data_IF_079483313362
#
_entry.id   IF_079483313362
#
_cell.length_a   1.000
_cell.length_b   1.000
_cell.length_c   1.000
_cell.angle_alpha   90.00
_cell.angle_beta   90.00
_cell.angle_gamma   90.00
#
_symmetry.space_group_name_H-M   'P 1'
#
loop_
_entity.id
_entity.type
_entity.pdbx_description
1 polymer ?
#
# COMPACT_ATOMS: atom_id res chain seq x y z
N UNK A 1 -24.70 0.04 12.62
CA UNK A 1 -23.10 -0.18 13.11
C UNK A 1 -22.75 1.62 12.97
N UNK A 2 -22.82 2.85 12.91
CA UNK A 2 -22.38 3.77 12.79
C UNK A 2 -20.68 4.01 13.01
N UNK A 3 -20.13 4.30 11.80
CA UNK A 3 -18.57 5.13 12.23
C UNK A 3 -18.38 6.20 13.09
N UNK A 4 -17.80 6.34 14.17
CA UNK A 4 -17.53 7.64 14.50
C UNK A 4 -16.09 8.35 13.99
N UNK A 5 -16.78 9.38 13.22
CA UNK A 5 -15.50 9.96 12.44
C UNK A 5 -14.00 9.99 13.58
N UNK A 6 -13.45 9.62 14.17
CA UNK A 6 -12.44 9.49 14.35
C UNK A 6 -11.17 10.14 13.67
N UNK A 7 -10.69 10.59 13.78
CA UNK A 7 -9.54 11.90 12.92
C UNK A 7 -8.12 10.98 13.50
N UNK A 8 -8.39 9.69 13.77
CA UNK A 8 -6.84 9.63 14.20
C UNK A 8 -6.66 8.22 13.45
N UNK A 9 -5.67 7.60 13.37
CA UNK A 9 -4.96 6.33 12.18
C UNK A 9 -6.10 5.72 13.15
N UNK A 10 -6.44 4.68 11.78
CA UNK A 10 -6.99 3.01 12.01
C UNK A 10 -6.16 1.96 11.83
N UNK A 11 -5.99 0.88 12.35
CA UNK A 11 -5.32 -0.30 12.68
C UNK A 11 -6.70 -1.41 12.62
N UNK A 12 -6.15 -2.13 11.66
CA UNK A 12 -6.72 -2.90 11.52
C UNK A 12 -6.26 -4.74 11.25
N UNK A 13 -6.54 -5.57 11.88
CA UNK A 13 -5.75 -6.73 12.15
C UNK A 13 -6.41 -7.93 11.31
N UNK A 14 -5.83 -8.41 10.26
CA UNK A 14 -6.31 -9.69 9.58
C UNK A 14 -6.27 -11.10 9.56
N UNK A 15 -7.27 -11.77 10.17
CA UNK A 15 -7.14 -13.27 11.19
C UNK A 15 -5.89 -14.32 10.23
N UNK A 16 -5.57 -13.45 8.79
CA UNK A 16 -4.33 -14.03 7.68
C UNK A 16 -3.02 -13.73 7.56
N UNK A 17 -3.13 -12.67 8.84
CA UNK A 17 -1.59 -12.11 9.19
C UNK A 17 -0.96 -10.96 8.09
N UNK A 18 -2.23 -10.31 7.87
CA UNK A 18 -2.18 -9.31 7.48
C UNK A 18 -2.60 -7.94 8.15
N UNK A 19 -1.71 -7.06 8.60
CA UNK A 19 -1.77 -5.45 9.18
C UNK A 19 -1.95 -4.37 8.55
N UNK A 20 -3.00 -3.94 8.85
CA UNK A 20 -2.73 -2.65 7.89
C UNK A 20 -3.41 -1.46 9.07
N UNK A 21 -2.14 -0.51 8.90
CA UNK A 21 -2.51 1.01 9.48
C UNK A 21 -2.68 2.09 8.17
N UNK A 22 -3.73 2.42 8.56
CA UNK A 22 -4.91 3.78 7.85
C UNK A 22 -4.18 5.03 8.12
N UNK A 23 -4.20 6.00 7.75
CA UNK A 23 -3.49 7.39 8.24
C UNK A 23 -5.05 8.16 8.77
N UNK A 24 -5.31 8.80 9.06
CA UNK A 24 -6.79 9.79 9.68
C UNK A 24 -7.22 10.12 8.49
N UNK A 25 -8.71 9.73 8.24
CA UNK A 25 -9.47 10.30 6.81
C UNK A 25 -8.93 9.97 5.86
N UNK A 26 -8.64 8.97 5.68
CA UNK A 26 -8.31 7.84 4.55
C UNK A 26 -9.36 6.57 4.14
N UNK A 27 -9.62 6.96 3.11
CA UNK A 27 -10.76 6.23 2.27
C UNK A 27 -10.36 5.18 1.53
N UNK A 28 -10.79 4.08 1.79
CA UNK A 28 -10.12 2.87 1.58
C UNK A 28 -11.30 1.51 1.55
N UNK A 29 -10.81 0.63 0.71
CA UNK A 29 -11.91 -0.73 1.02
C UNK A 29 -11.21 -1.75 0.89
N UNK A 30 -11.72 -2.99 1.93
CA UNK A 30 -11.05 -4.23 1.62
C UNK A 30 -11.60 -5.20 0.25
N UNK A 31 -11.03 -5.81 -0.11
CA UNK A 31 -11.16 -6.41 -1.64
C UNK A 31 -11.06 -7.81 -1.12
N UNK A 32 -11.98 -9.06 -1.36
CA UNK A 32 -11.87 -10.02 -1.13
C UNK A 32 -12.60 -10.80 -2.43
N UNK A 33 -11.57 -10.75 -3.70
CA UNK A 33 -11.75 -11.26 -4.71
C UNK A 33 -11.76 -12.91 -4.70
N UNK A 34 -11.55 -13.42 -4.07
CA UNK A 34 -12.06 -14.96 -4.36
C UNK A 34 -13.39 -15.10 -3.29
N UNK A 35 -13.97 -14.71 -2.25
CA UNK A 35 -14.69 -14.86 -1.72
C UNK A 35 -14.65 -15.68 -0.20
N UNK A 36 -13.14 -15.85 0.22
CA UNK A 36 -12.73 -16.59 1.35
C UNK A 36 -13.16 -16.16 2.59
N UNK A 37 -14.01 -15.22 2.58
CA UNK A 37 -13.64 -13.90 3.46
C UNK A 37 -12.32 -13.35 4.26
N UNK A 38 -11.36 -13.37 3.61
CA UNK A 38 -10.34 -12.63 3.85
C UNK A 38 -9.42 -11.87 2.87
N UNK A 39 -9.53 -10.39 3.12
CA UNK A 39 -9.05 -9.76 1.79
C UNK A 39 -7.91 -10.28 1.50
N UNK A 40 -7.53 -10.17 0.12
CA UNK A 40 -6.60 -10.42 -0.84
C UNK A 40 -6.22 -9.03 -1.23
N UNK A 41 -6.77 -7.62 -1.29
CA UNK A 41 -6.29 -6.99 -1.53
C UNK A 41 -7.27 -4.97 -0.91
N UNK A 42 -6.36 -3.88 -0.88
CA UNK A 42 -7.25 -3.13 -0.38
C UNK A 42 -7.20 -2.22 -1.72
N UNK A 43 -8.72 -1.67 -2.03
CA UNK A 43 -8.58 -0.17 -2.72
C UNK A 43 -8.70 1.05 -2.34
N UNK A 44 -7.42 1.91 -2.25
CA UNK A 44 -7.27 3.04 -1.60
C UNK A 44 -7.51 4.11 -2.62
N UNK A 45 -8.56 5.32 -2.12
CA UNK A 45 -8.49 6.06 -2.91
C UNK A 45 -7.69 7.78 -2.68
N UNK A 46 -7.45 8.15 -1.55
CA UNK A 46 -6.38 9.20 -0.83
C UNK A 46 -5.91 8.48 0.74
N UNK A 47 -4.61 9.51 0.95
CA UNK A 47 -4.31 9.45 1.94
C UNK A 47 -3.34 8.31 1.89
N UNK A 48 -2.68 7.80 3.02
CA UNK A 48 -1.81 6.38 3.28
C UNK A 48 -2.23 5.13 3.98
N UNK A 49 -1.49 4.15 3.55
CA UNK A 49 -1.65 3.36 4.46
C UNK A 49 -0.38 2.40 4.51
N UNK A 50 0.36 1.86 5.73
CA UNK A 50 1.01 1.07 5.96
C UNK A 50 0.60 -0.43 6.11
N UNK A 51 1.19 -1.19 5.27
CA UNK A 51 0.74 -2.76 5.16
C UNK A 51 2.01 -3.69 5.46
N UNK A 52 1.24 -4.82 6.54
CA UNK A 52 2.47 -5.76 7.11
C UNK A 52 1.42 -6.84 6.56
N UNK A 53 2.34 -7.81 5.55
CA UNK A 53 2.08 -9.19 5.46
C UNK A 53 3.31 -9.91 5.81
N UNK A 54 2.75 -11.07 7.26
CA UNK A 54 3.26 -11.96 7.22
C UNK A 54 3.68 -13.25 6.35
N UNK A 55 4.43 -13.72 5.46
CA UNK A 55 4.57 -14.20 4.87
C UNK A 55 4.42 -16.46 4.97
N UNK A 56 4.61 -15.97 6.76
CA UNK A 56 4.08 -17.54 7.27
C UNK A 56 2.90 -17.84 7.04
N UNK A 57 1.93 -17.07 7.79
CA UNK A 57 0.49 -16.69 7.97
C UNK A 57 -0.66 -16.49 6.32
N UNK A 58 0.43 -15.68 5.34
CA UNK A 58 -0.54 -15.48 4.14
C UNK A 58 0.67 -15.56 2.88
N UNK A 59 0.56 -16.87 2.52
CA UNK A 59 1.17 -17.75 1.41
C UNK A 59 1.08 -16.82 0.15
N UNK A 60 -0.65 -16.61 0.01
CA UNK A 60 -1.26 -15.79 -1.68
C UNK A 60 -0.62 -14.52 -1.55
N UNK A 61 -0.58 -14.06 -2.62
CA UNK A 61 -0.34 -12.52 -3.00
C UNK A 61 -1.57 -11.64 -2.51
N UNK A 62 -0.70 -10.44 -1.88
CA UNK A 62 -1.61 -9.07 -1.08
C UNK A 62 -1.23 -8.02 -1.98
N UNK A 63 -2.50 -7.28 -2.15
CA UNK A 63 -2.45 -6.21 -3.31
C UNK A 63 -2.73 -4.82 -2.81
N UNK A 64 -2.39 -3.97 -2.41
CA UNK A 64 -2.95 -2.61 -2.40
C UNK A 64 -3.07 -1.61 -3.98
N UNK A 65 -4.49 -1.63 -4.37
CA UNK A 65 -4.96 -0.88 -5.88
C UNK A 65 -5.05 0.87 -5.32
N UNK A 66 -5.09 1.54 -6.63
CA UNK A 66 -4.97 2.74 -6.46
C UNK A 66 -5.45 2.82 -8.13
N UNK A 67 -6.08 4.50 -8.11
CA UNK A 67 -6.31 4.88 -9.37
C UNK A 67 -4.98 5.24 -10.56
N UNK A 68 -4.06 5.01 -9.78
CA UNK A 68 -2.61 5.09 -10.43
C UNK A 68 -1.73 3.76 -10.56
N UNK A 69 -2.43 3.06 -9.60
CA UNK A 69 -0.92 2.04 -9.56
C UNK A 69 -1.83 0.48 -9.01
N UNK A 70 -1.15 -0.37 -9.38
CA UNK A 70 -1.55 -1.83 -8.38
C UNK A 70 0.28 -2.03 -7.82
N UNK A 71 0.25 -2.36 -6.44
CA UNK A 71 1.31 -2.62 -6.31
C UNK A 71 0.66 -4.22 -5.14
N UNK A 72 2.26 -5.23 -5.52
CA UNK A 72 1.53 -6.28 -5.45
C UNK A 72 2.65 -6.71 -4.78
N UNK A 73 2.75 -7.69 -3.71
CA UNK A 73 3.41 -8.14 -2.59
C UNK A 73 3.24 -10.04 -1.93
N UNK A 74 4.17 -10.41 -1.63
CA UNK A 74 4.19 -11.53 -0.89
C UNK A 74 5.19 -11.39 0.61
N UNK A 75 4.97 -11.17 1.49
CA UNK A 75 5.65 -11.08 2.93
C UNK A 75 6.36 -10.01 3.00
N UNK A 76 5.56 -8.79 2.98
CA UNK A 76 6.09 -7.63 2.77
C UNK A 76 5.73 -6.17 3.52
N UNK A 77 6.48 -5.41 3.75
CA UNK A 77 5.86 -4.49 5.02
C UNK A 77 6.54 -3.11 4.54
N UNK A 78 4.86 -2.23 3.47
CA UNK A 78 5.57 -1.25 2.34
C UNK A 78 4.28 -0.07 3.01
N UNK A 79 4.53 0.82 3.08
CA UNK A 79 3.43 2.12 2.47
C UNK A 79 2.87 2.27 1.13
N UNK A 80 1.84 2.83 1.32
CA UNK A 80 1.30 3.58 -0.09
C UNK A 80 0.84 4.53 0.07
N UNK A 81 0.75 5.79 -0.69
CA UNK A 81 0.52 7.33 -0.40
C UNK A 81 -0.25 7.57 -1.67
N UNK A 82 -1.57 7.82 -1.58
CA UNK A 82 -2.42 8.74 -2.59
C UNK A 82 -2.69 10.16 -2.26
N UNK A 83 -2.08 11.03 -3.07
CA UNK A 83 -2.06 12.55 -3.25
C UNK A 83 -2.32 13.20 -4.37
N UNK A 84 -2.30 14.02 -4.54
CA UNK A 84 -2.31 15.09 -5.75
C UNK A 84 -2.35 14.30 -6.78
N UNK A 85 -3.34 13.41 -7.18
CA UNK A 85 -3.62 12.45 -8.27
C UNK A 85 -1.63 11.47 -8.65
N UNK A 86 -1.03 11.36 -7.73
CA UNK A 86 -0.16 10.29 -7.59
C UNK A 86 -0.04 9.16 -6.58
N UNK A 87 0.12 8.28 -7.01
CA UNK A 87 0.31 7.03 -5.59
C UNK A 87 1.93 6.80 -5.95
N UNK A 88 2.79 7.07 -4.40
CA UNK A 88 4.06 6.67 -3.42
C UNK A 88 4.34 5.56 -3.44
N UNK A 89 4.84 4.99 -3.52
CA UNK A 89 4.98 3.49 -2.79
C UNK A 89 6.00 3.13 -2.44
N UNK A 90 6.41 2.86 -0.92
CA UNK A 90 7.37 2.98 -0.53
C UNK A 90 7.94 1.53 0.40
N UNK A 91 8.66 0.65 0.04
CA UNK A 91 9.06 -0.34 0.87
C UNK A 91 9.58 -0.15 2.30
N UNK A 92 9.40 -1.09 3.46
CA UNK A 92 10.16 -1.35 4.89
C UNK A 92 10.70 -2.04 5.13
N UNK A 93 9.91 -3.50 4.00
CA UNK A 93 10.59 -4.73 4.27
C UNK A 93 10.49 -5.49 3.11
N UNK A 94 11.14 -6.15 2.86
CA UNK A 94 10.86 -7.07 1.48
C UNK A 94 10.82 -6.92 0.34
N UNK A 95 9.96 -6.68 -0.97
CA UNK A 95 10.13 -6.15 -2.03
C UNK A 95 8.45 -5.73 -2.35
N UNK A 96 8.65 -4.69 -3.43
CA UNK A 96 6.95 -4.58 -3.47
C UNK A 96 6.75 -4.95 -5.50
N UNK A 97 6.16 -5.14 -6.17
CA UNK A 97 6.10 -5.51 -7.50
C UNK A 97 5.16 -4.14 -7.75
N UNK A 98 5.29 -3.06 -8.62
CA UNK A 98 4.47 -1.58 -8.57
C UNK A 98 4.21 -1.69 -10.02
N UNK A 99 3.08 -1.18 -10.96
CA UNK A 99 2.89 -1.18 -11.85
C UNK A 99 1.59 -0.18 -12.21
N UNK A 100 1.19 0.03 -13.68
CA UNK A 100 -0.09 0.94 -13.53
C UNK A 100 -1.06 -0.26 -13.86
N UNK A 101 -2.50 0.27 -13.47
CA UNK A 101 -3.51 -1.01 -13.49
C UNK A 101 -3.95 -1.41 -15.16
N UNK A 102 -3.42 -0.42 -16.31
CA UNK A 102 -3.39 -0.98 -17.50
C UNK A 102 -2.58 -1.27 -18.24
N UNK A 103 -1.56 -1.74 -17.43
CA UNK A 103 0.18 -1.73 -17.76
C UNK A 103 0.17 -3.61 -17.50
N UNK A 104 0.94 -4.22 -18.40
CA UNK A 104 1.63 -5.27 -17.94
C UNK A 104 2.72 -5.39 -17.18
N UNK A 105 3.54 -4.10 -17.32
CA UNK A 105 5.24 -3.96 -17.00
C UNK A 105 5.22 -3.70 -15.40
N UNK A 106 5.58 -4.02 -14.73
CA UNK A 106 6.07 -3.78 -13.70
C UNK A 106 7.62 -3.51 -13.23
N UNK A 107 7.63 -2.40 -12.12
CA UNK A 107 8.84 -2.70 -11.79
C UNK A 107 9.07 -2.89 -10.23
N UNK A 108 10.21 -3.17 -9.78
CA UNK A 108 10.11 -4.50 -8.48
C UNK A 108 11.02 -3.48 -7.68
N UNK A 109 10.51 -2.92 -6.62
CA UNK A 109 11.28 -2.09 -5.57
C UNK A 109 12.05 -2.74 -4.24
N UNK A 110 12.80 -2.50 -3.72
CA UNK A 110 13.72 -3.21 -2.61
C UNK A 110 13.27 -2.26 -1.62
N UNK A 111 13.82 -2.99 -0.23
CA UNK A 111 13.54 -2.32 1.16
C UNK A 111 14.42 -0.96 0.65
N UNK A 112 13.84 0.13 1.23
CA UNK A 112 13.96 1.94 1.39
C UNK A 112 14.34 2.09 -0.05
N UNK A 113 13.73 2.07 -1.02
CA UNK A 113 13.51 2.32 -2.18
C UNK A 113 11.79 2.77 -1.95
N UNK A 114 11.71 3.97 -3.37
CA UNK A 114 10.21 3.83 -3.75
C UNK A 114 10.29 4.44 -5.10
N UNK A 115 8.66 4.66 -5.24
CA UNK A 115 8.11 4.89 -6.95
C UNK A 115 6.96 5.53 -6.93
N UNK A 116 7.37 6.65 -7.53
CA UNK A 116 6.09 7.29 -7.99
C UNK A 116 4.96 7.16 -9.16
N UNK A 117 3.90 6.87 -8.87
CA UNK A 117 3.48 6.62 -10.18
C UNK A 117 2.31 7.82 -10.43
N UNK A 118 2.43 8.33 -11.55
CA UNK A 118 1.06 9.15 -12.15
C UNK A 118 0.28 8.52 -13.95
N UNK A 119 -1.22 8.44 -13.64
CA UNK A 119 -1.88 8.64 -15.25
C UNK A 119 -0.36 8.79 -15.87
N UNK A 120 -1.16 8.20 -16.95
CA UNK A 120 0.19 8.04 -18.96
C UNK A 120 1.11 6.58 -18.62
N UNK A 121 1.47 6.85 -19.44
CA UNK A 121 2.84 5.93 -19.96
C UNK A 121 4.46 6.29 -20.26
N UNK A 122 4.36 7.28 -19.38
CA UNK A 122 6.11 7.58 -18.98
C UNK A 122 6.63 6.19 -18.20
N UNK A 123 7.99 5.68 -18.61
CA UNK A 123 8.74 4.95 -17.54
C UNK A 123 8.48 4.67 -15.86
N UNK A 124 8.13 3.99 -15.18
CA UNK A 124 8.65 4.12 -13.81
C UNK A 124 9.89 3.96 -13.53
N UNK A 125 10.51 5.63 -12.47
CA UNK A 125 12.00 5.38 -11.88
C UNK A 125 11.79 4.61 -10.47
N UNK A 126 12.05 3.96 -10.32
CA UNK A 126 12.60 3.59 -9.09
C UNK A 126 13.84 4.23 -8.49
N UNK A 127 13.38 4.88 -7.09
CA UNK A 127 14.70 5.61 -6.52
C UNK A 127 14.90 4.98 -5.19
N UNK A 128 16.13 5.41 -4.27
CA UNK A 128 16.33 5.24 -3.37
C UNK A 128 15.57 6.81 -2.47
N UNK A 129 14.67 6.13 -1.75
CA UNK A 129 14.09 7.41 -0.98
C UNK A 129 15.17 8.14 0.23
N UNK A 130 15.31 9.22 0.20
CA UNK A 130 15.81 10.01 1.54
C UNK A 130 14.79 9.96 2.69
N UNK A 131 15.62 9.35 4.01
CA UNK A 131 15.22 9.43 5.10
C UNK A 131 13.87 10.37 5.33
N UNK A 132 14.02 11.57 5.35
CA UNK A 132 13.27 12.58 5.87
C UNK A 132 12.03 12.30 4.71
N UNK A 133 11.89 11.73 3.52
CA UNK A 133 10.76 11.72 2.55
C UNK A 133 10.24 10.31 3.26
N UNK A 134 10.92 9.32 3.95
CA UNK A 134 10.60 8.12 4.37
C UNK A 134 10.00 8.00 5.68
N UNK A 135 10.50 8.65 6.38
CA UNK A 135 9.80 9.10 7.76
C UNK A 135 8.83 10.11 7.56
N UNK A 136 8.69 10.94 6.93
CA UNK A 136 7.26 11.92 6.84
C UNK A 136 6.31 10.80 6.37
N UNK A 137 6.03 10.42 5.79
CA UNK A 137 4.92 9.58 5.41
C UNK A 137 4.62 8.27 6.61
N UNK A 138 6.10 7.83 7.49
CA UNK A 138 5.84 6.35 8.23
C UNK A 138 4.74 7.39 9.50
N UNK A 139 5.55 8.74 9.51
CA UNK A 139 5.03 9.66 10.86
C UNK A 139 3.43 9.34 10.81
N UNK A 140 2.89 9.69 9.97
CA UNK A 140 1.55 9.76 9.56
C UNK A 140 0.71 8.59 10.08
N UNK A 141 1.56 7.24 9.76
CA UNK A 141 0.98 6.31 10.07
C UNK A 141 1.59 5.52 11.61
N UNK A 142 2.19 6.82 12.22
CA UNK A 142 2.29 6.30 13.48
C UNK A 142 3.61 5.53 13.62
N UNK A 143 4.91 5.49 13.01
CA UNK A 143 6.01 4.50 12.72
C UNK A 143 6.84 5.47 13.37
#
# INVERSE_FOLDING_TARGET
MEPVTGTSRQIMRCADGVTITAEGGARFNLVDRNHDGRPDAISLLNKAVLVDVDRARRPQSFEVITPQAIAAVRGTRWAVDVKNGTTSVFVVRGRVAVGRPSAAARVVLNVGEGVDVTKGRAPLTVRRWPPARAAALLARLGQ
#
